data_IF_995969190001
#
_entry.id   IF_995969190001
#
_cell.length_a   1.000
_cell.length_b   1.000
_cell.length_c   1.000
_cell.angle_alpha   90.00
_cell.angle_beta   90.00
_cell.angle_gamma   90.00
#
_symmetry.space_group_name_H-M   'P 1'
#
loop_
_entity.id
_entity.type
_entity.pdbx_description
1 polymer ?
#
# COMPACT_ATOMS: atom_id res chain seq x y z
N UNK A 1 -59.88 44.48 40.34
CA UNK A 1 -59.35 43.36 40.78
C UNK A 1 -58.81 42.77 39.48
N UNK A 2 -57.68 42.17 39.72
CA UNK A 2 -56.09 42.08 38.75
C UNK A 2 -56.18 40.40 38.50
N UNK A 3 -57.09 39.67 37.60
CA UNK A 3 -56.49 38.24 37.58
C UNK A 3 -55.47 38.15 36.97
N UNK A 4 -54.26 37.65 37.47
CA UNK A 4 -52.84 37.31 37.55
C UNK A 4 -52.92 35.49 36.61
N UNK A 5 -53.19 35.52 35.46
CA UNK A 5 -52.83 34.19 35.04
C UNK A 5 -51.54 33.54 34.76
N UNK A 6 -51.22 32.61 35.58
CA UNK A 6 -50.12 31.47 36.06
C UNK A 6 -49.81 30.79 34.99
N UNK A 7 -49.28 31.05 33.89
CA UNK A 7 -48.89 30.18 32.86
C UNK A 7 -48.00 29.52 33.08
N UNK A 8 -48.46 27.62 33.13
CA UNK A 8 -47.48 26.96 33.40
C UNK A 8 -46.81 26.36 32.14
N UNK A 9 -45.15 26.47 32.07
CA UNK A 9 -44.33 26.45 31.38
C UNK A 9 -43.99 24.57 31.53
N UNK A 10 -44.80 24.21 30.02
CA UNK A 10 -44.39 22.73 29.67
C UNK A 10 -42.82 22.77 29.41
N UNK A 11 -42.14 21.31 29.91
CA UNK A 11 -40.70 21.13 29.78
C UNK A 11 -40.75 20.85 28.36
N UNK A 12 -39.97 21.68 27.34
CA UNK A 12 -39.82 21.08 26.24
C UNK A 12 -38.63 20.02 26.17
N UNK A 13 -39.11 19.34 25.07
CA UNK A 13 -38.64 18.02 24.97
C UNK A 13 -36.94 17.91 24.78
N UNK A 14 -36.63 17.14 25.33
CA UNK A 14 -34.74 16.92 24.86
C UNK A 14 -34.70 16.91 23.27
N UNK A 15 -33.96 18.02 22.89
CA UNK A 15 -33.66 18.04 20.97
C UNK A 15 -32.46 17.29 21.08
N UNK A 16 -32.74 16.21 20.50
CA UNK A 16 -32.07 15.49 20.05
C UNK A 16 -30.46 15.81 19.51
N UNK A 17 -29.85 15.90 20.00
CA UNK A 17 -28.29 16.30 19.51
C UNK A 17 -27.89 15.97 18.13
N UNK A 18 -27.70 16.58 17.00
CA UNK A 18 -27.92 16.46 15.80
C UNK A 18 -26.00 16.80 15.55
N UNK A 19 -25.30 15.99 16.55
CA UNK A 19 -23.63 15.76 17.01
C UNK A 19 -23.52 14.66 16.03
N UNK A 20 -23.83 14.26 14.52
CA UNK A 20 -23.61 13.40 13.90
C UNK A 20 -22.78 14.77 12.80
N UNK A 21 -21.73 15.71 13.59
CA UNK A 21 -21.32 16.55 13.19
C UNK A 21 -20.31 16.14 11.81
N UNK A 22 -20.17 16.75 10.67
CA UNK A 22 -19.60 16.36 9.79
C UNK A 22 -18.29 15.56 10.24
N UNK A 23 -17.96 14.73 10.03
CA UNK A 23 -16.64 13.99 9.81
C UNK A 23 -15.77 14.93 8.57
N UNK A 24 -14.83 15.60 9.06
CA UNK A 24 -14.03 16.53 8.07
C UNK A 24 -13.70 15.30 6.96
N UNK A 25 -13.60 15.93 5.46
CA UNK A 25 -13.19 14.97 4.28
C UNK A 25 -12.06 14.58 4.18
N UNK A 26 -11.26 15.15 5.12
CA UNK A 26 -9.61 14.12 5.16
C UNK A 26 -9.37 13.40 6.57
N UNK A 27 -10.68 13.11 6.86
CA UNK A 27 -10.73 12.13 8.49
C UNK A 27 -10.70 10.76 7.79
N UNK A 28 -10.01 9.80 8.18
CA UNK A 28 -9.86 8.33 7.53
C UNK A 28 -10.99 7.40 7.96
N UNK A 29 -12.39 7.98 8.78
CA UNK A 29 -13.36 7.64 8.34
C UNK A 29 -14.53 8.20 7.88
N UNK A 30 -14.27 8.93 7.01
CA UNK A 30 -14.86 9.57 5.59
C UNK A 30 -15.08 8.88 4.44
N UNK A 31 -16.57 8.71 4.24
CA UNK A 31 -16.36 8.08 3.03
C UNK A 31 -16.95 8.67 2.01
N UNK A 32 -16.39 9.14 0.93
CA UNK A 32 -16.90 9.81 -0.21
C UNK A 32 -18.42 8.94 -0.72
N UNK A 33 -19.06 9.80 -1.67
CA UNK A 33 -20.56 8.75 -2.16
C UNK A 33 -19.91 7.74 -3.42
N UNK A 34 -18.76 8.32 -4.35
CA UNK A 34 -17.90 7.50 -4.94
C UNK A 34 -17.59 6.28 -4.69
N UNK A 35 -17.23 6.28 -3.37
CA UNK A 35 -16.58 4.75 -2.67
C UNK A 35 -17.79 3.89 -2.14
N UNK A 36 -18.82 4.26 -2.42
CA UNK A 36 -20.18 3.55 -1.87
C UNK A 36 -20.30 3.12 -3.48
N UNK A 37 -20.18 3.24 -4.08
CA UNK A 37 -20.95 3.20 -5.85
C UNK A 37 -19.48 1.78 -6.22
N UNK A 38 -18.63 1.46 -5.24
CA UNK A 38 -18.44 0.36 -5.91
C UNK A 38 -17.56 -0.56 -6.86
N UNK A 39 -16.41 -0.05 -7.15
CA UNK A 39 -15.57 -0.18 -8.49
C UNK A 39 -13.96 0.73 -7.91
N UNK A 40 -13.25 -0.28 -7.06
CA UNK A 40 -11.68 0.34 -6.97
C UNK A 40 -11.23 -0.32 -8.41
N UNK A 41 -10.35 0.64 -9.47
CA UNK A 41 -9.84 -0.31 -10.54
C UNK A 41 -9.02 -0.24 -9.90
N UNK A 42 -8.51 -1.85 -9.75
CA UNK A 42 -7.16 -2.20 -9.93
C UNK A 42 -7.59 -2.97 -10.88
N UNK A 43 -6.71 -3.19 -11.73
CA UNK A 43 -6.77 -3.93 -13.22
C UNK A 43 -6.03 -5.55 -12.68
N UNK A 44 -5.08 -5.72 -11.86
CA UNK A 44 -4.99 -6.88 -11.50
C UNK A 44 -5.35 -7.37 -10.39
N UNK A 45 -6.04 -8.41 -10.93
CA UNK A 45 -6.55 -9.31 -9.23
C UNK A 45 -5.57 -9.92 -8.71
N UNK A 46 -5.12 -10.62 -7.66
CA UNK A 46 -4.67 -11.48 -7.13
C UNK A 46 -4.88 -12.91 -7.39
N UNK A 47 -3.95 -13.75 -8.09
CA UNK A 47 -3.89 -15.19 -8.80
C UNK A 47 -3.32 -16.11 -7.98
N UNK A 48 -2.25 -15.16 -6.84
CA UNK A 48 -1.34 -16.12 -6.48
C UNK A 48 0.30 -15.62 -6.20
N UNK A 49 1.05 -16.33 -5.84
CA UNK A 49 2.26 -15.98 -5.19
C UNK A 49 3.16 -14.95 -6.14
N UNK A 50 2.56 -15.03 -7.61
CA UNK A 50 3.73 -14.88 -8.63
C UNK A 50 3.30 -13.09 -8.97
N UNK A 51 2.38 -13.20 -8.40
CA UNK A 51 1.73 -11.84 -9.20
C UNK A 51 1.32 -10.73 -7.37
N UNK A 52 1.77 -11.67 -6.46
CA UNK A 52 1.43 -10.89 -5.12
C UNK A 52 1.87 -9.75 -4.70
N UNK A 53 3.23 -9.49 -5.62
CA UNK A 53 3.64 -7.99 -5.11
C UNK A 53 3.04 -7.35 -5.90
N UNK A 54 3.24 -6.96 -7.41
CA UNK A 54 2.86 -6.55 -7.84
C UNK A 54 1.45 -5.98 -7.95
N UNK A 55 0.58 -6.85 -7.16
CA UNK A 55 -1.25 -6.93 -6.78
C UNK A 55 -0.83 -5.63 -5.33
N UNK A 56 -0.53 -6.36 -4.72
CA UNK A 56 -0.37 -5.33 -3.05
C UNK A 56 0.51 -4.24 -3.44
N UNK A 57 1.75 -3.64 -4.23
CA UNK A 57 1.58 -2.60 -4.04
C UNK A 57 0.42 -1.46 -4.92
N UNK A 58 -0.11 -2.54 -5.95
CA UNK A 58 -1.33 -1.66 -6.84
C UNK A 58 -2.09 -1.08 -5.63
N UNK A 59 -2.51 -2.13 -5.13
CA UNK A 59 -3.65 -1.93 -3.77
C UNK A 59 -3.51 -1.37 -2.72
N UNK A 60 -1.81 -0.71 -2.51
CA UNK A 60 -1.57 0.07 -1.48
C UNK A 60 -1.68 1.48 -2.34
N UNK A 61 -1.43 1.52 -3.73
CA UNK A 61 -1.47 2.73 -4.16
C UNK A 61 -3.02 3.07 -4.17
N UNK A 62 -3.94 2.57 -4.71
CA UNK A 62 -5.04 2.86 -4.59
C UNK A 62 -5.86 3.43 -3.37
N UNK A 63 -5.58 2.13 -1.99
CA UNK A 63 -6.19 2.56 -1.24
C UNK A 63 -5.80 4.50 -0.47
N UNK A 64 -4.19 4.49 -0.37
CA UNK A 64 -3.45 5.46 -1.06
C UNK A 64 -4.02 6.90 -0.94
N UNK A 65 -4.86 6.57 -2.26
CA UNK A 65 -5.13 7.80 -2.82
C UNK A 65 -6.82 8.11 -2.10
N UNK A 66 -7.43 7.31 -1.77
CA UNK A 66 -8.92 7.18 -1.32
C UNK A 66 -8.57 7.65 0.32
N UNK A 67 -7.45 8.00 0.89
CA UNK A 67 -6.97 8.01 2.50
C UNK A 67 -7.46 6.87 3.04
N UNK A 68 -7.47 5.31 2.73
CA UNK A 68 -8.01 4.07 3.32
C UNK A 68 -6.97 3.37 3.95
N UNK A 69 -5.82 3.80 3.35
CA UNK A 69 -4.51 2.94 3.46
C UNK A 69 -4.50 2.53 4.89
N UNK A 70 -4.72 3.18 5.89
CA UNK A 70 -4.63 2.86 7.56
C UNK A 70 -5.54 1.39 7.51
N UNK A 71 -6.46 1.28 7.14
CA UNK A 71 -7.02 0.20 7.47
C UNK A 71 -6.51 -1.07 6.85
N UNK A 72 -5.70 -0.99 5.86
CA UNK A 72 -5.47 -2.07 5.40
C UNK A 72 -3.80 -2.40 6.57
N UNK A 73 -3.53 -1.34 6.66
CA UNK A 73 -1.84 -1.04 7.36
C UNK A 73 -2.12 -1.36 9.28
N UNK A 74 -3.46 -1.37 9.13
CA UNK A 74 -3.92 -1.96 10.66
C UNK A 74 -3.41 -0.50 11.72
N UNK A 75 -3.24 0.65 10.69
CA UNK A 75 -2.95 1.44 11.60
C UNK A 75 -4.36 2.66 11.42
N UNK A 76 -5.65 2.22 11.69
CA UNK A 76 -6.89 2.40 11.63
C UNK A 76 -7.91 1.87 12.36
N UNK A 77 -7.32 1.31 13.45
CA UNK A 77 -7.90 0.44 14.26
C UNK A 77 -9.21 0.83 14.86
N UNK A 78 -10.18 -0.34 15.32
CA UNK A 78 -11.64 0.52 15.67
C UNK A 78 -11.54 1.15 16.98
N UNK A 79 -11.14 0.59 18.26
CA UNK A 79 -10.46 0.64 19.48
C UNK A 79 -9.51 2.32 19.28
N UNK A 80 -9.35 3.10 18.54
CA UNK A 80 -8.78 3.86 18.50
C UNK A 80 -9.49 5.28 18.46
N UNK A 81 -10.96 5.29 17.86
CA UNK A 81 -11.79 5.49 17.86
C UNK A 81 -12.89 5.93 19.06
N UNK A 82 -13.64 6.71 19.35
CA UNK A 82 -14.37 6.75 20.02
C UNK A 82 -15.78 6.20 19.86
N UNK A 83 -16.23 5.51 20.91
CA UNK A 83 -17.38 4.77 20.87
C UNK A 83 -18.43 5.05 19.60
N UNK A 84 -18.83 6.95 19.42
CA UNK A 84 -19.60 7.33 18.71
C UNK A 84 -19.03 6.82 17.17
N UNK A 85 -18.08 6.82 16.85
CA UNK A 85 -17.14 7.11 15.83
C UNK A 85 -17.87 5.33 15.01
N UNK A 86 -18.21 4.39 16.19
CA UNK A 86 -17.77 2.85 15.72
C UNK A 86 -18.32 2.20 14.41
N UNK A 87 -19.71 3.42 14.40
CA UNK A 87 -20.63 2.66 13.40
C UNK A 87 -20.00 2.99 11.81
N UNK A 88 -19.13 4.30 12.31
CA UNK A 88 -18.72 4.76 10.97
C UNK A 88 -17.39 3.73 10.31
N UNK A 89 -17.22 3.37 11.27
CA UNK A 89 -15.75 2.44 11.39
C UNK A 89 -15.86 1.20 10.61
N UNK A 90 -17.17 0.36 11.00
CA UNK A 90 -17.55 -0.66 10.68
C UNK A 90 -18.20 -0.38 8.44
N UNK A 91 -19.07 0.68 8.86
CA UNK A 91 -19.20 0.81 7.58
C UNK A 91 -18.08 1.09 6.58
N UNK A 92 -16.62 1.93 7.14
CA UNK A 92 -15.63 1.95 5.99
C UNK A 92 -14.87 0.73 6.04
N UNK A 93 -14.95 -0.45 7.19
CA UNK A 93 -14.48 -1.87 6.82
C UNK A 93 -15.09 -2.66 5.88
N UNK A 94 -16.35 -2.78 6.00
CA UNK A 94 -17.67 -3.15 5.24
C UNK A 94 -17.19 -3.20 3.48
N UNK A 95 -16.80 -1.49 3.43
CA UNK A 95 -16.40 -1.41 2.06
C UNK A 95 -15.11 -1.69 1.73
N UNK A 96 -14.13 -1.67 2.55
CA UNK A 96 -13.09 -2.08 2.50
C UNK A 96 -12.81 -3.80 2.21
N UNK A 97 -13.82 -4.18 3.11
CA UNK A 97 -13.71 -5.99 2.43
C UNK A 97 -13.97 -6.31 1.49
N UNK A 98 -15.44 -5.32 0.93
CA UNK A 98 -15.97 -6.11 -0.82
C UNK A 98 -15.18 -5.36 -1.43
N UNK A 99 -13.91 -4.06 -1.43
CA UNK A 99 -13.01 -3.73 -2.28
C UNK A 99 -11.89 -4.95 -2.29
N UNK A 100 -11.59 -4.99 -1.12
CA UNK A 100 -10.49 -6.29 -1.32
C UNK A 100 -10.68 -7.81 -1.82
N UNK A 101 -12.22 -7.92 -1.58
CA UNK A 101 -12.82 -9.20 -2.15
C UNK A 101 -13.06 -9.19 -3.88
N UNK A 102 -13.22 -8.11 -4.13
CA UNK A 102 -13.43 -7.57 -5.82
C UNK A 102 -11.82 -7.56 -6.47
N UNK A 103 -10.97 -8.08 -5.43
CA UNK A 103 -9.61 -7.74 -6.22
C UNK A 103 -8.70 -9.30 -6.03
N UNK A 104 -9.24 -9.84 -5.76
CA UNK A 104 -8.86 -11.31 -5.45
C UNK A 104 -9.58 -12.38 -6.35
N UNK A 105 -8.82 -13.58 -7.12
CA UNK A 105 -9.51 -14.33 -7.78
C UNK A 105 -10.32 -15.11 -6.97
N UNK A 106 -11.55 -15.59 -7.63
CA UNK A 106 -12.88 -16.52 -7.09
C UNK A 106 -11.96 -17.30 -6.09
N UNK A 107 -11.02 -18.27 -7.13
CA UNK A 107 -10.45 -19.73 -6.17
C UNK A 107 -9.63 -19.19 -5.19
N UNK A 108 -9.18 -17.82 -4.55
CA UNK A 108 -8.56 -17.72 -3.37
C UNK A 108 -9.34 -17.48 -2.43
N UNK A 109 -10.40 -16.56 -3.01
CA UNK A 109 -12.07 -16.29 -2.08
C UNK A 109 -12.31 -17.00 -1.10
N UNK A 110 -12.59 -18.23 -1.38
CA UNK A 110 -13.10 -19.58 -0.65
C UNK A 110 -12.52 -19.46 1.04
N UNK A 111 -11.20 -19.19 0.96
CA UNK A 111 -10.70 -18.83 2.65
C UNK A 111 -10.69 -17.98 3.39
N UNK A 112 -11.50 -16.63 2.68
CA UNK A 112 -11.45 -15.47 3.33
C UNK A 112 -12.79 -14.91 3.42
N UNK A 113 -13.69 -15.42 3.07
CA UNK A 113 -15.07 -15.20 2.91
C UNK A 113 -15.55 -14.99 4.63
N UNK A 114 -15.75 -15.85 5.48
CA UNK A 114 -15.75 -15.24 6.81
C UNK A 114 -15.13 -14.01 7.83
N UNK A 115 -13.75 -13.64 6.90
CA UNK A 115 -13.52 -12.12 7.49
C UNK A 115 -13.84 -11.21 7.79
N UNK A 116 -13.97 -10.59 9.36
CA UNK A 116 -14.81 -9.72 9.70
C UNK A 116 -13.87 -8.31 9.91
N UNK A 117 -12.74 -8.12 9.20
CA UNK A 117 -12.10 -7.56 9.57
C UNK A 117 -10.59 -7.17 8.34
N UNK A 118 -10.73 -6.52 7.93
CA UNK A 118 -10.15 -5.96 6.61
C UNK A 118 -8.51 -6.31 6.28
N UNK A 119 -8.23 -5.41 7.76
CA UNK A 119 -6.69 -5.23 7.96
C UNK A 119 -6.15 -7.01 8.29
N UNK A 120 -6.73 -8.20 8.38
CA UNK A 120 -6.56 -9.51 9.14
C UNK A 120 -6.31 -10.46 7.70
N UNK A 121 -7.30 -9.91 6.73
CA UNK A 121 -6.90 -10.19 5.08
C UNK A 121 -5.98 -9.61 4.73
N UNK A 122 -5.71 -8.88 4.69
CA UNK A 122 -4.38 -8.25 4.28
C UNK A 122 -3.40 -8.75 4.50
N UNK A 123 -3.43 -9.25 6.38
CA UNK A 123 -2.15 -9.69 6.88
C UNK A 123 -2.24 -11.17 6.94
N UNK A 124 -3.17 -12.22 6.61
CA UNK A 124 -3.47 -13.52 5.86
C UNK A 124 -2.73 -13.81 4.97
N UNK A 125 -3.33 -12.82 3.66
CA UNK A 125 -2.71 -12.77 2.18
C UNK A 125 -0.91 -12.42 2.33
N UNK A 126 -0.38 -11.27 2.85
CA UNK A 126 0.78 -11.19 3.25
C UNK A 126 1.36 -12.44 3.48
N UNK A 127 1.17 -13.22 5.00
CA UNK A 127 1.64 -14.40 5.33
C UNK A 127 2.09 -15.90 4.22
N UNK A 128 0.24 -15.85 3.51
CA UNK A 128 0.74 -16.55 2.51
C UNK A 128 1.16 -16.46 1.19
N UNK A 129 1.41 -15.18 1.07
CA UNK A 129 2.13 -15.04 -0.63
C UNK A 129 3.57 -13.78 -0.56
N UNK A 130 4.33 -13.70 0.71
CA UNK A 130 5.18 -13.01 0.81
C UNK A 130 6.15 -13.56 0.28
N UNK A 131 6.10 -15.12 1.17
CA UNK A 131 7.21 -15.71 0.96
C UNK A 131 8.01 -16.01 -0.22
N UNK A 132 6.92 -15.95 -0.99
CA UNK A 132 7.44 -15.95 -2.69
C UNK A 132 7.77 -13.88 -3.36
N UNK A 133 7.41 -13.43 -2.47
CA UNK A 133 9.03 -11.80 -2.15
C UNK A 133 10.09 -12.05 -1.80
N UNK A 134 10.26 -12.87 -0.98
CA UNK A 134 11.94 -13.72 -0.44
C UNK A 134 12.79 -14.22 -1.16
N UNK A 135 11.55 -15.31 -2.35
CA UNK A 135 12.48 -15.55 -3.87
C UNK A 135 12.63 -14.55 -4.75
N UNK A 136 11.55 -14.11 -4.68
CA UNK A 136 11.91 -13.78 -5.98
C UNK A 136 13.18 -12.16 -6.04
N UNK A 137 12.90 -11.89 -4.95
CA UNK A 137 14.27 -10.72 -4.60
C UNK A 137 15.29 -11.66 -4.20
N UNK A 138 15.30 -12.92 -4.16
CA UNK A 138 16.82 -13.53 -3.99
C UNK A 138 17.07 -13.79 -5.35
N UNK A 139 16.49 -14.45 -6.72
CA UNK A 139 16.05 -14.24 -7.55
C UNK A 139 16.81 -13.21 -8.69
N UNK A 140 16.28 -12.40 -8.08
CA UNK A 140 16.76 -10.69 -9.00
C UNK A 140 18.04 -10.55 -8.62
N UNK A 141 18.35 -10.47 -6.73
CA UNK A 141 19.36 -10.40 -6.40
C UNK A 141 20.95 -11.00 -7.40
N UNK A 142 20.17 -12.77 -7.67
CA UNK A 142 21.40 -13.33 -8.20
C UNK A 142 21.35 -12.66 -9.75
N UNK A 143 20.19 -12.56 -9.94
CA UNK A 143 20.50 -12.31 -11.54
C UNK A 143 21.02 -11.07 -12.02
N UNK A 144 21.11 -9.66 -10.83
CA UNK A 144 21.87 -8.37 -10.94
C UNK A 144 23.31 -9.04 -10.90
N UNK A 145 23.22 -10.07 -9.71
CA UNK A 145 24.74 -9.96 -9.94
C UNK A 145 25.60 -10.83 -10.90
N UNK A 146 24.63 -11.49 -11.78
CA UNK A 146 25.24 -12.64 -12.76
C UNK A 146 25.32 -11.47 -14.13
N UNK A 147 24.36 -10.19 -14.24
CA UNK A 147 24.42 -9.58 -15.66
C UNK A 147 25.40 -8.97 -15.79
N UNK A 148 26.37 -9.71 -17.21
CA UNK A 148 27.38 -8.87 -17.76
C UNK A 148 26.88 -8.05 -19.15
N UNK A 149 27.19 -7.19 -19.99
CA UNK A 149 27.63 -6.69 -20.98
C UNK A 149 27.64 -7.82 -22.02
N UNK A 150 28.27 -8.66 -22.35
CA UNK A 150 28.88 -9.96 -23.37
C UNK A 150 28.31 -9.49 -24.91
N UNK A 151 27.31 -9.80 -25.64
CA UNK A 151 27.12 -8.98 -26.56
C UNK A 151 26.10 -7.91 -27.28
N UNK A 152 25.42 -7.48 -25.81
CA UNK A 152 24.55 -6.21 -25.66
C UNK A 152 25.85 -4.79 -25.89
N UNK A 153 24.98 -4.07 -26.56
CA UNK A 153 25.32 -2.61 -26.49
C UNK A 153 25.32 -2.15 -24.93
N UNK A 154 26.04 -1.22 -24.46
CA UNK A 154 26.14 -0.35 -22.87
C UNK A 154 24.99 -0.58 -23.08
N UNK A 155 24.29 0.77 -23.95
CA UNK A 155 22.28 1.15 -23.65
C UNK A 155 21.15 0.00 -23.41
N UNK A 156 21.11 -1.11 -24.10
CA UNK A 156 20.62 -2.31 -23.93
C UNK A 156 20.81 -2.86 -22.82
N UNK A 157 22.13 -3.17 -22.17
CA UNK A 157 22.69 -3.82 -20.92
C UNK A 157 22.32 -3.01 -19.60
N UNK A 158 22.70 -1.66 -20.07
CA UNK A 158 21.69 -0.72 -18.89
C UNK A 158 20.34 -0.81 -18.81
N UNK A 159 20.02 -0.51 -19.92
CA UNK A 159 18.22 -0.76 -19.87
C UNK A 159 17.34 -2.12 -18.82
N UNK A 160 18.21 -3.17 -19.38
CA UNK A 160 17.83 -4.62 -18.61
C UNK A 160 18.37 -4.73 -17.25
N UNK A 161 19.59 -3.88 -16.71
CA UNK A 161 19.55 -3.95 -15.65
C UNK A 161 19.13 -3.05 -14.97
N UNK A 162 18.37 -1.63 -15.50
CA UNK A 162 17.50 -0.93 -14.62
C UNK A 162 16.27 -1.42 -14.18
N UNK A 163 15.40 -2.38 -15.29
CA UNK A 163 14.57 -3.30 -15.31
C UNK A 163 14.40 -3.56 -13.94
N UNK A 164 15.31 -4.58 -13.76
CA UNK A 164 16.04 -5.51 -12.88
C UNK A 164 16.32 -4.99 -11.39
N UNK A 165 17.02 -3.75 -11.06
CA UNK A 165 16.71 -2.60 -10.42
C UNK A 165 15.07 -2.58 -9.49
N UNK A 166 14.75 -1.67 -10.42
CA UNK A 166 13.01 -1.16 -10.40
C UNK A 166 12.58 -2.14 -10.00
N UNK A 167 12.29 -3.67 -10.40
CA UNK A 167 11.64 -4.93 -9.44
C UNK A 167 12.04 -5.16 -8.34
N UNK A 168 13.66 -4.92 -8.45
CA UNK A 168 14.00 -5.57 -7.04
C UNK A 168 13.17 -4.60 -5.87
N UNK A 169 13.86 -3.05 -6.09
CA UNK A 169 13.71 -1.76 -5.23
C UNK A 169 11.70 -2.04 -5.16
N UNK A 170 10.98 -2.35 -5.93
CA UNK A 170 9.57 -2.25 -5.64
C UNK A 170 9.37 -3.69 -4.58
N UNK A 171 10.22 -4.89 -4.29
CA UNK A 171 9.87 -5.98 -3.80
C UNK A 171 10.34 -5.67 -2.26
N UNK A 172 11.82 -4.63 -2.38
CA UNK A 172 12.71 -4.23 -1.12
C UNK A 172 12.40 -2.77 -1.11
N UNK A 173 11.72 -2.02 -0.86
CA UNK A 173 11.61 -0.64 -0.64
C UNK A 173 12.52 0.05 0.12
N UNK A 174 13.34 0.65 0.19
CA UNK A 174 14.60 1.61 0.48
C UNK A 174 13.80 2.30 1.82
N UNK A 175 14.20 2.39 2.81
CA UNK A 175 13.43 3.36 4.09
C UNK A 175 13.57 4.73 3.48
N UNK A 176 12.32 5.47 3.32
CA UNK A 176 12.62 6.47 3.05
C UNK A 176 11.52 7.79 3.86
N UNK A 177 12.21 7.77 5.10
CA UNK A 177 11.56 8.48 6.44
C UNK A 177 11.96 10.11 6.17
N UNK A 178 12.54 10.64 4.87
CA UNK A 178 13.57 12.02 5.10
C UNK A 178 14.57 11.85 5.77
N UNK A 179 15.03 11.39 6.89
CA UNK A 179 15.75 11.54 7.48
C UNK A 179 17.18 11.75 7.40
N UNK A 180 18.37 12.01 7.94
CA UNK A 180 19.97 11.93 7.16
C UNK A 180 19.92 10.37 7.15
N UNK A 181 19.46 9.33 7.68
CA UNK A 181 20.38 7.82 7.71
C UNK A 181 19.45 7.58 6.34
N UNK A 182 18.32 7.67 6.04
CA UNK A 182 17.60 7.53 4.35
C UNK A 182 18.61 8.12 3.36
N UNK A 183 18.93 9.13 3.57
CA UNK A 183 19.71 10.11 2.40
C UNK A 183 20.78 9.36 2.42
N UNK A 184 21.56 9.36 3.57
CA UNK A 184 22.85 8.53 3.47
C UNK A 184 22.40 6.94 2.99
N UNK A 185 21.56 5.95 3.27
CA UNK A 185 21.10 4.88 2.49
C UNK A 185 21.03 5.05 1.18
N UNK A 186 20.34 5.72 0.31
CA UNK A 186 19.95 6.16 -0.94
C UNK A 186 21.65 6.31 -1.39
N UNK A 187 22.03 7.18 -1.01
CA UNK A 187 23.55 7.24 -1.65
C UNK A 187 24.22 6.07 -1.64
N UNK A 188 24.08 5.37 -0.74
CA UNK A 188 25.10 4.13 -0.73
C UNK A 188 24.57 3.06 -1.68
N UNK A 189 23.22 3.41 -1.76
CA UNK A 189 22.48 1.81 -2.91
C UNK A 189 22.76 2.54 -4.07
N UNK A 190 22.75 3.81 -4.37
CA UNK A 190 23.25 4.49 -5.61
C UNK A 190 24.50 3.90 -6.09
N UNK A 191 25.27 4.45 -5.08
CA UNK A 191 26.80 3.82 -5.29
C UNK A 191 27.39 2.57 -5.78
N UNK A 192 26.13 1.87 -4.76
CA UNK A 192 26.35 0.33 -5.25
C UNK A 192 25.76 -0.46 -6.72
N UNK A 193 24.51 0.37 -6.89
CA UNK A 193 24.40 0.28 -8.74
C UNK A 193 25.16 0.50 -9.91
N UNK A 194 25.93 1.63 -9.30
CA UNK A 194 26.97 2.44 -10.29
C UNK A 194 28.26 1.44 -10.49
N UNK A 195 28.43 0.32 -9.37
CA UNK A 195 29.75 -0.26 -8.72
C UNK A 195 29.28 -1.88 -9.71
N UNK A 196 28.04 -1.99 -9.65
CA UNK A 196 27.58 -3.57 -10.29
C UNK A 196 27.77 -3.25 -11.92
N UNK A 197 27.00 -2.11 -12.25
CA UNK A 197 27.02 -1.52 -13.69
C UNK A 197 28.54 -1.69 -14.55
N UNK A 198 29.69 -0.86 -13.68
CA UNK A 198 30.52 -1.05 -13.64
C UNK A 198 31.80 -2.16 -14.04
N UNK A 199 31.32 -2.95 -13.16
CA UNK A 199 31.81 -4.89 -13.00
C UNK A 199 31.42 -5.67 -14.00
N UNK A 200 30.04 -4.99 -14.30
CA UNK A 200 29.53 -5.95 -14.87
C UNK A 200 29.83 -5.86 -17.29
N UNK A 201 30.54 -4.24 -16.99
CA UNK A 201 30.68 -3.79 -18.49
C UNK A 201 31.97 -4.91 -19.38
N UNK A 202 31.90 -5.12 -20.58
CA UNK A 202 33.25 -5.88 -21.29
C UNK A 202 34.30 -4.96 -20.68
N UNK A 203 35.37 -5.68 -20.89
CA UNK A 203 37.00 -5.27 -20.38
C UNK A 203 37.67 -3.92 -21.44
N UNK A 204 36.84 -3.74 -22.15
CA UNK A 204 37.29 -2.72 -23.33
C UNK A 204 38.03 -1.43 -22.65
N UNK A 205 37.68 -1.31 -21.07
CA UNK A 205 38.41 -0.32 -20.70
C UNK A 205 39.54 -0.62 -20.08
N UNK A 206 40.09 -2.20 -19.79
CA UNK A 206 41.27 -2.89 -19.20
C UNK A 206 42.91 -3.03 -19.92
N UNK A 207 41.75 -3.08 -21.70
CA UNK A 207 43.24 -2.82 -22.62
C UNK A 207 43.99 -1.52 -22.70
N UNK A 208 43.28 -0.12 -21.93
CA UNK A 208 43.45 0.83 -22.44
C UNK A 208 44.24 1.90 -20.99
N UNK A 209 44.26 1.14 -20.45
CA UNK A 209 45.20 1.62 -19.18
C UNK A 209 46.33 0.81 -18.66
N UNK A 210 46.89 -0.20 -19.13
CA UNK A 210 47.84 -0.89 -19.19
C UNK A 210 48.84 -0.48 -20.68
N UNK A 211 48.57 0.40 -21.21
CA UNK A 211 49.40 0.68 -22.45
C UNK A 211 49.74 2.08 -22.45
N UNK A 212 49.45 3.11 -21.16
CA UNK A 212 49.67 4.41 -21.37
C UNK A 212 50.31 4.72 -20.20
#
# INVERSE_FOLDING_TARGET
MTYISVETATPAAPTLDQNVDLVHHHHPLYSHPFDIQGTILISTQLQGPENYSLWNRSMKIVFHGKNKLGFVLGTCRKHMFDPSLHELWDRCNAIMLAWIMNIIAPNLLSSMIYAYDDHKVCEDLHERFDKVNASRSFYLHKEIGKLTQGLLSVSEYFSKLRELWDEYEALVPSPSCGCPESRKHAKHYQLGKLYQFLTGLNGTFDTRIRSS
#
